data_IF_347319954398
#
_entry.id   IF_347319954398
#
_cell.length_a   1.000
_cell.length_b   1.000
_cell.length_c   1.000
_cell.angle_alpha   90.00
_cell.angle_beta   90.00
_cell.angle_gamma   90.00
#
_symmetry.space_group_name_H-M   'P 1'
#
loop_
_entity.id
_entity.type
_entity.pdbx_description
1 polymer ?
#
# COMPACT_ATOMS: atom_id res chain seq x y z
N UNK A 1 -6.45 12.86 -18.94
CA UNK A 1 -7.79 12.92 -18.24
C UNK A 1 -7.60 12.87 -16.81
N UNK A 2 -8.07 13.78 -16.18
CA UNK A 2 -7.37 13.66 -14.30
C UNK A 2 -8.87 13.24 -13.85
N UNK A 3 -8.42 11.93 -13.01
CA UNK A 3 -9.59 11.66 -12.23
C UNK A 3 -9.79 10.08 -12.32
N UNK A 4 -10.42 9.53 -11.86
CA UNK A 4 -10.82 7.97 -11.53
C UNK A 4 -10.92 7.43 -13.32
N UNK A 5 -10.43 5.96 -13.44
CA UNK A 5 -11.00 5.36 -14.35
C UNK A 5 -12.49 4.78 -14.50
N UNK A 6 -12.87 4.09 -13.11
CA UNK A 6 -13.85 3.86 -12.77
C UNK A 6 -14.38 4.47 -11.33
N UNK A 7 -15.26 4.97 -11.15
CA UNK A 7 -15.77 5.51 -9.83
C UNK A 7 -17.15 5.02 -9.66
N UNK A 8 -17.58 4.64 -8.57
CA UNK A 8 -18.90 4.08 -8.10
C UNK A 8 -19.35 3.89 -6.74
N UNK A 9 -20.57 3.78 -6.29
CA UNK A 9 -21.38 3.47 -4.90
C UNK A 9 -21.03 1.83 -4.59
N UNK A 10 -19.51 1.15 -5.06
CA UNK A 10 -19.14 -0.14 -4.43
C UNK A 10 -18.43 0.15 -3.16
N UNK A 11 -19.03 -1.37 -2.63
CA UNK A 11 -18.64 -1.98 -1.22
C UNK A 11 -16.97 -1.42 -1.16
N UNK A 12 -16.36 -1.80 -0.41
CA UNK A 12 -14.87 -1.77 0.07
C UNK A 12 -14.44 -2.81 -0.33
N UNK A 13 -14.71 -4.52 0.01
CA UNK A 13 -15.15 -5.82 -0.85
C UNK A 13 -15.17 -5.85 -2.33
N UNK A 14 -15.99 -4.83 -2.89
CA UNK A 14 -16.28 -4.89 -4.09
C UNK A 14 -15.11 -4.01 -5.45
N UNK A 15 -14.99 -2.81 -4.31
CA UNK A 15 -13.95 -1.94 -4.79
C UNK A 15 -12.24 -3.41 -5.07
N UNK A 16 -12.37 -3.17 -3.42
CA UNK A 16 -10.75 -3.88 -3.47
C UNK A 16 -11.09 -5.21 -4.40
N UNK A 17 -11.86 -6.06 -4.78
CA UNK A 17 -12.23 -7.46 -5.31
C UNK A 17 -11.77 -6.65 -7.09
N UNK A 18 -12.11 -5.84 -7.59
CA UNK A 18 -12.48 -5.48 -8.50
C UNK A 18 -11.00 -4.59 -9.21
N UNK A 19 -9.92 -4.33 -7.74
CA UNK A 19 -8.88 -3.87 -8.34
C UNK A 19 -8.20 -5.19 -8.39
N UNK A 20 -8.27 -5.81 -7.09
CA UNK A 20 -7.01 -7.31 -7.10
C UNK A 20 -7.26 -8.22 -8.21
N UNK A 21 -8.06 -8.09 -9.16
CA UNK A 21 -8.53 -9.03 -9.88
C UNK A 21 -9.02 -8.35 -10.86
N UNK A 22 -8.68 -7.33 -11.70
CA UNK A 22 -8.56 -6.44 -12.73
C UNK A 22 -10.10 -5.98 -13.39
N UNK A 23 -10.69 -6.53 -12.41
CA UNK A 23 -12.09 -6.39 -12.76
C UNK A 23 -13.06 -5.25 -13.35
N UNK A 24 -13.73 -5.07 -14.47
CA UNK A 24 -14.42 -3.58 -14.52
C UNK A 24 -16.00 -3.95 -13.98
N UNK A 25 -16.39 -3.48 -13.17
CA UNK A 25 -17.49 -3.57 -11.82
C UNK A 25 -18.51 -3.13 -12.39
N UNK A 26 -18.73 -2.42 -13.86
CA UNK A 26 -19.80 -1.96 -14.77
C UNK A 26 -20.36 -2.94 -15.84
N UNK A 27 -18.70 -3.72 -16.24
CA UNK A 27 -18.70 -4.27 -17.64
C UNK A 27 -18.31 -5.31 -17.20
N UNK A 28 -18.46 -6.73 -17.17
CA UNK A 28 -18.15 -8.16 -17.44
C UNK A 28 -16.93 -7.82 -18.28
N UNK A 29 -17.00 -7.40 -19.61
CA UNK A 29 -16.24 -8.21 -20.81
C UNK A 29 -14.76 -6.93 -21.00
N UNK A 30 -15.16 -6.26 -19.89
CA UNK A 30 -13.76 -4.96 -20.07
C UNK A 30 -12.97 -5.58 -18.76
N UNK A 31 -11.36 -5.55 -18.78
CA UNK A 31 -10.36 -5.56 -17.76
C UNK A 31 -9.55 -4.62 -17.15
N UNK A 32 -9.51 -3.75 -16.22
CA UNK A 32 -9.06 -2.79 -15.91
C UNK A 32 -7.58 -2.87 -15.07
N UNK A 33 -6.57 -2.81 -15.75
CA UNK A 33 -5.23 -2.81 -15.24
C UNK A 33 -5.04 -1.62 -13.53
N UNK A 34 -5.70 -2.65 -12.76
CA UNK A 34 -5.68 -1.57 -11.54
C UNK A 34 -4.66 -1.33 -10.67
N UNK A 35 -4.21 -0.30 -10.44
CA UNK A 35 -3.05 0.21 -9.64
C UNK A 35 -3.05 0.71 -8.47
N UNK A 36 -4.36 1.19 -7.94
CA UNK A 36 -4.96 1.12 -6.91
C UNK A 36 -6.33 1.66 -6.79
N UNK A 37 -6.95 1.74 -5.16
CA UNK A 37 -8.09 2.69 -5.36
C UNK A 37 -8.15 3.41 -3.99
N UNK A 38 -9.25 4.48 -4.15
CA UNK A 38 -9.90 5.50 -3.03
C UNK A 38 -11.24 4.59 -2.25
N UNK A 39 -11.42 4.97 -1.69
CA UNK A 39 -12.38 4.38 -1.03
C UNK A 39 -12.72 5.26 0.12
N UNK A 40 -14.23 5.22 0.30
CA UNK A 40 -14.85 6.33 1.52
C UNK A 40 -15.87 5.43 2.14
N UNK A 41 -15.94 4.72 3.26
CA UNK A 41 -16.86 4.64 4.08
C UNK A 41 -17.84 5.56 4.10
N UNK A 42 -19.20 5.46 3.49
CA UNK A 42 -20.61 6.09 4.01
C UNK A 42 -20.67 6.18 5.09
N UNK A 43 -21.02 7.08 5.62
CA UNK A 43 -21.80 7.18 7.10
C UNK A 43 -23.50 6.77 6.87
N UNK A 44 -24.30 5.97 7.90
CA UNK A 44 -25.59 5.90 7.66
C UNK A 44 -26.71 6.17 6.35
N UNK A 45 -26.23 7.24 6.18
CA UNK A 45 -27.09 8.34 5.45
C UNK A 45 -26.18 8.87 4.21
N UNK A 46 -25.04 8.77 4.25
CA UNK A 46 -24.43 8.92 2.26
C UNK A 46 -23.68 7.54 1.99
N UNK A 47 -23.85 7.61 0.64
CA UNK A 47 -23.25 6.32 0.25
C UNK A 47 -21.60 6.19 -0.03
N UNK A 48 -21.49 4.77 0.47
CA UNK A 48 -20.08 4.46 0.27
C UNK A 48 -19.01 5.04 -1.15
N UNK A 49 -18.16 4.99 -1.39
CA UNK A 49 -17.51 5.51 -2.70
C UNK A 49 -16.23 4.59 -3.12
N UNK A 50 -16.24 4.43 -4.36
CA UNK A 50 -15.34 4.01 -5.05
C UNK A 50 -14.14 4.50 -6.25
N UNK A 51 -12.95 4.72 -6.19
CA UNK A 51 -12.66 5.04 -7.31
C UNK A 51 -11.37 4.75 -7.93
N UNK A 52 -11.30 3.55 -9.12
CA UNK A 52 -10.25 2.45 -9.09
C UNK A 52 -9.38 3.49 -10.06
N UNK A 53 -8.08 3.16 -10.40
CA UNK A 53 -7.03 3.81 -11.06
C UNK A 53 -6.08 3.07 -11.59
N UNK A 54 -5.21 3.51 -12.92
CA UNK A 54 -4.71 2.85 -13.42
C UNK A 54 -3.25 3.42 -13.35
N UNK A 55 -2.21 2.56 -13.75
CA UNK A 55 -0.83 3.12 -12.97
C UNK A 55 -0.15 4.70 -13.74
N UNK A 56 -0.93 5.05 -15.21
CA UNK A 56 -1.09 6.19 -15.63
C UNK A 56 -1.43 7.48 -14.85
N UNK A 57 -2.76 7.33 -14.65
CA UNK A 57 -3.48 8.65 -13.46
C UNK A 57 -2.74 8.17 -12.16
N UNK A 58 -2.10 7.29 -11.43
CA UNK A 58 -1.18 7.31 -10.56
C UNK A 58 0.37 8.37 -10.41
N UNK A 59 1.16 8.01 -11.32
CA UNK A 59 2.44 8.54 -11.78
C UNK A 59 2.08 10.10 -11.87
N UNK A 60 1.12 10.99 -11.83
CA UNK A 60 0.79 12.23 -12.15
C UNK A 60 0.05 12.69 -10.39
N UNK A 61 0.26 11.66 -9.43
CA UNK A 61 -0.80 12.52 -8.11
C UNK A 61 -0.52 11.65 -7.49
N UNK A 62 0.92 11.27 -6.68
CA UNK A 62 1.16 10.80 -5.56
C UNK A 62 0.70 11.79 -4.16
N UNK A 63 0.79 13.13 -4.71
CA UNK A 63 0.34 13.87 -3.78
C UNK A 63 -1.23 14.43 -3.38
N UNK A 64 -1.91 13.90 -4.85
CA UNK A 64 -3.45 14.57 -4.57
C UNK A 64 -4.73 13.46 -4.31
N UNK A 65 -4.43 12.36 -4.58
CA UNK A 65 -5.13 10.56 -3.76
C UNK A 65 -5.34 10.75 -2.46
N UNK A 66 -4.27 11.03 -2.02
CA UNK A 66 -4.61 11.30 -0.21
C UNK A 66 -5.09 12.62 0.30
N UNK A 67 -5.08 13.84 -0.63
CA UNK A 67 -5.36 15.01 -0.08
C UNK A 67 -6.86 14.79 0.43
N UNK A 68 -7.74 14.16 0.34
CA UNK A 68 -9.26 14.11 1.09
C UNK A 68 -9.09 13.48 1.64
N UNK A 69 -9.31 14.01 3.10
CA UNK A 69 -9.31 12.91 4.30
C UNK A 69 -9.93 11.99 4.57
N UNK A 70 -11.43 11.94 3.98
CA UNK A 70 -12.59 11.30 3.77
C UNK A 70 -12.10 9.99 2.88
N UNK A 71 -11.44 10.15 2.11
CA UNK A 71 -10.89 8.36 1.69
C UNK A 71 -9.56 8.15 1.98
N UNK A 72 -9.71 6.45 1.84
CA UNK A 72 -8.53 5.82 2.38
C UNK A 72 -8.01 5.44 1.43
N UNK A 73 -6.75 5.87 0.64
CA UNK A 73 -6.00 5.17 -0.52
C UNK A 73 -5.89 3.91 -0.67
N UNK A 74 -5.55 3.18 -1.33
CA UNK A 74 -5.05 1.58 -1.22
C UNK A 74 -4.40 1.14 -2.20
N UNK A 75 -2.93 1.22 -2.29
CA UNK A 75 -1.52 0.51 -3.42
C UNK A 75 -1.93 -1.01 -3.45
N UNK A 76 -2.58 -1.17 -4.31
CA UNK A 76 -1.94 -2.64 -5.28
C UNK A 76 -0.36 -2.94 -5.65
N UNK A 77 0.31 -4.09 -4.89
CA UNK A 77 1.19 -4.39 -4.89
C UNK A 77 1.24 -6.03 -5.01
N UNK A 78 1.53 -6.64 -6.25
CA UNK A 78 2.00 -7.72 -6.67
C UNK A 78 3.69 -8.10 -5.88
N UNK A 79 3.30 -8.85 -4.72
CA UNK A 79 4.17 -9.57 -3.57
C UNK A 79 4.47 -11.21 -4.40
N UNK A 80 6.04 -11.68 -3.82
CA UNK A 80 6.15 -12.94 -4.43
C UNK A 80 6.63 -13.70 -3.27
N UNK A 81 5.45 -13.98 -2.57
CA UNK A 81 5.23 -14.65 -1.22
C UNK A 81 4.14 -16.12 -1.19
N UNK A 82 5.24 -16.77 -0.08
CA UNK A 82 4.41 -18.10 0.17
C UNK A 82 2.99 -17.94 1.06
N UNK A 83 2.72 -16.02 1.31
CA UNK A 83 1.88 -15.74 2.18
C UNK A 83 0.27 -15.90 1.29
N UNK A 84 -1.10 -16.01 1.74
CA UNK A 84 -1.80 -15.60 1.10
C UNK A 84 -2.16 -14.12 1.74
N UNK A 85 -2.73 -13.29 1.01
CA UNK A 85 -3.85 -11.94 1.31
C UNK A 85 -4.93 -12.37 2.01
N UNK A 86 -5.02 -12.58 3.11
CA UNK A 86 -6.40 -12.95 3.90
C UNK A 86 -7.21 -11.63 4.54
N UNK A 87 -6.42 -10.61 4.77
CA UNK A 87 -6.92 -9.12 5.40
C UNK A 87 -7.27 -8.10 4.25
N UNK A 88 -8.36 -7.11 4.88
CA UNK A 88 -8.27 -5.39 3.94
C UNK A 88 -7.30 -5.52 2.85
N UNK A 89 -5.81 -5.35 4.29
CA UNK A 89 -4.88 -4.93 3.35
C UNK A 89 -3.57 -5.68 4.15
N UNK A 90 -2.57 -5.65 3.64
CA UNK A 90 -1.21 -6.49 4.27
C UNK A 90 -0.02 -5.63 4.79
N UNK A 91 0.10 -4.37 4.39
CA UNK A 91 0.47 -3.31 5.15
C UNK A 91 -0.15 -1.67 5.02
N UNK A 92 0.78 -1.40 6.07
CA UNK A 92 0.22 0.01 6.01
C UNK A 92 1.08 1.04 5.76
N UNK A 93 1.32 1.71 4.98
CA UNK A 93 2.54 2.82 4.29
C UNK A 93 2.62 3.92 5.57
N UNK A 94 3.77 4.46 5.88
CA UNK A 94 3.94 5.96 6.56
C UNK A 94 4.96 6.62 5.68
N UNK A 95 4.69 7.72 5.19
CA UNK A 95 5.08 8.45 4.15
C UNK A 95 6.18 9.21 4.90
N UNK A 96 7.24 9.11 4.70
CA UNK A 96 8.57 9.49 5.18
C UNK A 96 8.99 9.12 6.98
N UNK A 97 8.73 7.83 6.80
CA UNK A 97 8.92 7.47 8.18
C UNK A 97 9.95 6.09 8.04
N UNK A 98 10.67 5.67 9.10
CA UNK A 98 11.07 4.53 9.18
C UNK A 98 11.80 3.98 10.51
N UNK A 99 11.62 2.80 10.86
CA UNK A 99 12.19 2.07 11.82
C UNK A 99 13.58 2.74 12.60
N UNK A 100 13.91 2.95 13.59
CA UNK A 100 14.74 3.41 14.06
C UNK A 100 15.92 2.25 14.29
N UNK A 101 17.10 2.27 13.72
CA UNK A 101 18.30 1.15 13.33
C UNK A 101 18.62 0.22 14.59
N UNK A 102 18.31 0.72 15.80
CA UNK A 102 18.69 -0.34 16.96
C UNK A 102 17.13 -1.02 17.13
N UNK A 103 16.45 -0.68 16.20
CA UNK A 103 15.38 -1.90 16.40
C UNK A 103 15.07 -2.84 14.87
N UNK A 104 16.26 -2.30 13.70
CA UNK A 104 16.65 -3.29 12.96
C UNK A 104 16.94 -4.54 12.74
N UNK A 105 16.62 -5.83 12.47
CA UNK A 105 16.46 -7.31 13.14
C UNK A 105 17.90 -7.48 11.71
N UNK A 106 17.69 -7.21 10.31
CA UNK A 106 18.21 -7.55 9.35
C UNK A 106 18.61 -6.61 8.67
N UNK A 107 19.48 -6.16 7.49
CA UNK A 107 19.51 -5.65 6.57
C UNK A 107 19.72 -6.25 5.43
N UNK A 108 19.02 -6.61 4.51
CA UNK A 108 18.86 -6.95 3.10
C UNK A 108 19.18 -5.95 1.85
N UNK A 109 19.49 -5.91 0.62
CA UNK A 109 19.55 -5.67 -0.47
C UNK A 109 18.29 -6.37 -1.78
N UNK A 110 17.45 -5.47 -1.87
CA UNK A 110 16.87 -6.20 -3.02
C UNK A 110 16.76 -4.58 -4.24
N UNK A 111 15.96 -5.34 -5.13
CA UNK A 111 16.05 -4.23 -6.50
C UNK A 111 14.88 -3.58 -6.42
N UNK A 112 13.92 -4.16 -5.71
CA UNK A 112 12.50 -3.23 -5.98
C UNK A 112 11.74 -3.49 -4.48
N UNK A 113 10.38 -2.72 -4.09
CA UNK A 113 9.86 -2.59 -2.50
C UNK A 113 9.23 -3.61 -2.51
N UNK A 114 8.60 -4.43 -3.61
CA UNK A 114 7.83 -5.56 -3.24
C UNK A 114 8.95 -6.58 -3.15
N UNK A 115 10.05 -6.90 -3.28
CA UNK A 115 11.01 -7.70 -2.94
C UNK A 115 11.40 -7.47 -2.03
N UNK A 116 11.22 -6.34 -1.26
CA UNK A 116 11.45 -6.41 0.40
C UNK A 116 10.49 -6.30 1.35
N UNK A 117 9.11 -6.27 0.75
CA UNK A 117 8.00 -6.72 1.38
C UNK A 117 7.88 -8.53 1.63
N UNK A 118 7.97 -9.24 -0.09
CA UNK A 118 8.01 -10.29 0.42
C UNK A 118 9.12 -11.11 1.38
N UNK A 119 10.44 -10.41 1.21
CA UNK A 119 11.25 -10.78 2.26
C UNK A 119 10.68 -10.98 3.63
N UNK A 120 10.20 -9.60 3.85
CA UNK A 120 9.47 -9.55 5.07
C UNK A 120 8.48 -10.52 5.69
N UNK A 121 7.13 -10.85 4.78
CA UNK A 121 6.23 -11.72 4.67
C UNK A 121 6.52 -12.77 5.01
N UNK A 122 7.89 -13.57 4.28
CA UNK A 122 8.48 -14.78 4.11
C UNK A 122 9.44 -14.72 5.28
N UNK A 123 9.85 -13.78 6.10
CA UNK A 123 10.92 -14.26 7.28
C UNK A 123 10.26 -15.20 8.13
N UNK A 124 11.54 -16.35 8.17
CA UNK A 124 11.72 -17.71 9.32
C UNK A 124 12.07 -17.27 10.64
N UNK A 125 12.99 -16.77 10.89
CA UNK A 125 13.90 -16.30 11.95
C UNK A 125 12.98 -15.85 12.72
N UNK A 126 12.34 -14.77 12.49
CA UNK A 126 11.65 -13.92 13.14
C UNK A 126 10.42 -13.55 12.45
N UNK A 127 9.37 -13.06 13.43
CA UNK A 127 7.79 -12.36 12.93
C UNK A 127 8.50 -10.86 12.19
N UNK A 128 9.04 -10.57 11.15
CA UNK A 128 8.77 -9.28 10.48
C UNK A 128 7.35 -8.58 11.07
N UNK A 129 7.32 -7.77 10.95
CA UNK A 129 6.22 -6.59 11.62
C UNK A 129 6.22 -5.17 10.43
N UNK A 130 7.61 -4.77 10.28
CA UNK A 130 7.77 -3.61 9.33
C UNK A 130 8.92 -3.76 8.80
N UNK A 131 9.20 -2.76 7.54
CA UNK A 131 10.41 -2.80 6.33
C UNK A 131 10.25 -1.33 7.09
N UNK A 132 11.53 -1.13 6.21
CA UNK A 132 11.85 0.17 5.97
C UNK A 132 12.83 0.30 4.49
N UNK A 133 12.44 0.68 3.72
CA UNK A 133 12.94 0.86 1.80
C UNK A 133 13.43 2.32 1.76
N UNK A 134 15.33 1.85 1.64
CA UNK A 134 15.81 3.14 0.80
C UNK A 134 15.79 3.18 -0.84
N UNK A 135 14.90 4.14 -1.59
CA UNK A 135 14.99 3.61 -3.14
C UNK A 135 16.10 4.57 -3.76
N UNK A 136 16.98 4.80 -2.96
CA UNK A 136 18.36 5.52 -3.60
C UNK A 136 19.27 3.80 -3.66
N UNK A 137 19.14 3.22 -2.54
CA UNK A 137 20.25 2.42 -2.57
C UNK A 137 19.83 1.35 -2.68
N UNK A 138 18.64 0.53 -2.41
CA UNK A 138 17.73 -0.66 -2.42
C UNK A 138 18.34 -1.52 -1.44
N UNK A 139 18.43 -0.72 -0.28
CA UNK A 139 18.51 -1.16 1.45
C UNK A 139 17.24 -1.45 1.81
N UNK A 140 16.94 -2.68 2.00
CA UNK A 140 15.71 -3.07 2.84
C UNK A 140 15.98 -3.40 4.34
N UNK A 141 15.50 -2.59 5.39
CA UNK A 141 15.60 -2.65 6.64
C UNK A 141 14.42 -3.42 7.17
N UNK A 142 14.62 -4.52 7.87
CA UNK A 142 13.52 -5.57 7.86
C UNK A 142 13.50 -5.05 9.81
N UNK A 143 11.99 -5.52 10.46
CA UNK A 143 11.62 -5.32 11.79
C UNK A 143 11.08 -6.11 12.42
N UNK A 144 11.16 -6.82 13.68
CA UNK A 144 10.08 -7.25 14.17
C UNK A 144 9.31 -6.39 15.20
N UNK A 145 9.19 -4.96 14.92
CA UNK A 145 8.68 -4.36 15.40
C UNK A 145 8.07 -3.51 14.61
N UNK A 146 7.40 -2.16 15.06
CA UNK A 146 5.97 -1.41 13.63
C UNK A 146 5.50 -0.55 14.89
N UNK A 147 5.37 0.36 13.78
CA UNK A 147 4.26 1.62 14.79
C UNK A 147 3.52 1.06 16.38
N UNK A 148 2.65 -0.07 16.37
CA UNK A 148 2.03 -0.23 17.63
C UNK A 148 2.91 -0.41 18.67
N UNK A 149 3.97 -1.48 18.24
CA UNK A 149 5.03 -2.15 19.37
C UNK A 149 6.20 -1.50 19.49
N UNK A 150 6.61 -0.44 19.01
CA UNK A 150 7.59 0.73 19.24
C UNK A 150 7.40 2.13 18.68
N UNK A 151 6.02 2.47 19.09
CA UNK A 151 6.01 4.22 17.84
C UNK A 151 7.11 5.24 18.80
N UNK A 152 7.86 5.37 19.35
CA UNK A 152 8.73 6.42 19.70
C UNK A 152 9.96 6.24 18.85
N UNK A 153 9.99 5.02 18.57
CA UNK A 153 10.78 4.40 17.25
C UNK A 153 10.74 4.74 16.16
N UNK A 154 10.02 4.90 15.73
CA UNK A 154 9.38 5.36 14.17
C UNK A 154 10.14 6.72 13.98
N UNK A 155 11.14 6.82 13.09
CA UNK A 155 11.34 7.91 13.25
C UNK A 155 10.96 8.84 11.82
N UNK A 156 11.26 10.38 11.97
CA UNK A 156 11.18 10.75 10.50
C UNK A 156 11.99 11.43 9.43
N UNK A 157 11.98 10.70 8.20
CA UNK A 157 12.80 10.64 7.66
C UNK A 157 12.62 12.24 6.64
N UNK A 158 13.79 13.23 7.40
CA UNK A 158 13.89 14.64 6.91
C UNK A 158 14.45 14.81 5.71
N UNK A 159 15.58 13.67 4.91
CA UNK A 159 16.16 13.83 4.23
C UNK A 159 15.44 13.79 2.27
N UNK A 160 14.99 14.81 1.33
CA UNK A 160 14.34 14.55 0.94
C UNK A 160 15.20 13.51 -0.13
N UNK A 161 16.27 13.41 -0.09
CA UNK A 161 17.08 12.66 -1.13
C UNK A 161 17.54 10.96 -0.20
N UNK A 162 16.03 10.42 0.66
CA UNK A 162 16.53 8.85 1.12
C UNK A 162 15.10 8.48 0.93
#
# INVERSE_FOLDING_TARGET
MFGARIEGPYSFHACKGACANDEDPVKSDNEIQCSGFNHRQGLPQYSQHCQLYQADQLQHGESFFEADDRYSFYWEYCVQSNKSCSGDYAFTYLSDRYMDLREVREVIRTKTLEDCLSACLDAVNYACRSVSYNRTDGDCFLSQHNQLSKPALIKINNNPNY
#
